data_IF_614632051837
#
_entry.id   IF_614632051837
#
_cell.length_a   1.000
_cell.length_b   1.000
_cell.length_c   1.000
_cell.angle_alpha   90.00
_cell.angle_beta   90.00
_cell.angle_gamma   90.00
#
_symmetry.space_group_name_H-M   'P 1'
#
loop_
_entity.id
_entity.type
_entity.pdbx_description
1 polymer ?
#
# COMPACT_ATOMS: atom_id res chain seq x y z
N UNK A 1 5.10 -5.31 -21.11
CA UNK A 1 5.79 -6.78 -20.24
C UNK A 1 7.06 -5.66 -19.72
N UNK A 2 7.10 -5.46 -18.34
CA UNK A 2 8.39 -4.88 -17.86
C UNK A 2 9.25 -5.82 -17.05
N UNK A 3 10.69 -5.83 -16.86
CA UNK A 3 11.70 -6.42 -16.24
C UNK A 3 12.56 -5.33 -15.37
N UNK A 4 12.30 -5.34 -14.20
CA UNK A 4 13.17 -3.98 -13.56
C UNK A 4 14.37 -4.88 -12.65
N UNK A 5 15.89 -4.00 -12.65
CA UNK A 5 17.00 -4.81 -12.10
C UNK A 5 17.11 -3.79 -10.61
N UNK A 6 17.54 -4.28 -9.43
CA UNK A 6 18.22 -3.61 -8.17
C UNK A 6 19.03 -4.30 -7.49
N UNK A 7 20.51 -3.65 -7.80
CA UNK A 7 21.16 -3.93 -6.32
C UNK A 7 20.97 -3.96 -5.46
N UNK A 8 19.61 -3.37 -4.89
CA UNK A 8 19.45 -3.43 -2.72
C UNK A 8 18.87 -4.71 -2.68
N UNK A 9 19.07 -6.03 -4.09
CA UNK A 9 18.55 -7.21 -3.67
C UNK A 9 20.07 -8.22 -3.52
N UNK A 10 20.09 -8.94 -3.07
CA UNK A 10 21.07 -10.23 -3.65
C UNK A 10 21.44 -11.07 -4.30
N UNK A 11 22.13 -12.12 -4.56
CA UNK A 11 22.61 -12.99 -5.70
C UNK A 11 21.19 -13.07 -5.77
N UNK A 12 20.37 -13.72 -7.32
CA UNK A 12 19.32 -14.34 -7.18
C UNK A 12 17.78 -13.73 -7.43
N UNK A 13 17.77 -12.50 -6.72
CA UNK A 13 16.23 -11.54 -6.20
C UNK A 13 17.00 -9.94 -7.43
N UNK A 14 17.73 -9.97 -7.78
CA UNK A 14 17.63 -8.40 -8.29
C UNK A 14 16.94 -8.15 -9.20
N UNK A 15 16.22 -9.55 -9.98
CA UNK A 15 15.41 -8.90 -11.06
C UNK A 15 14.12 -9.46 -10.85
N UNK A 16 13.11 -8.42 -10.58
CA UNK A 16 11.72 -8.48 -10.77
C UNK A 16 11.20 -8.34 -12.22
N UNK A 17 9.74 -9.37 -12.31
CA UNK A 17 9.00 -9.56 -14.00
C UNK A 17 7.83 -9.03 -13.43
N UNK A 18 7.47 -7.90 -14.22
CA UNK A 18 6.24 -7.52 -13.80
C UNK A 18 4.95 -7.01 -15.15
N UNK A 19 4.37 -7.76 -15.79
CA UNK A 19 3.61 -7.81 -16.42
C UNK A 19 1.82 -6.86 -16.40
N UNK A 20 1.63 -6.66 -17.35
CA UNK A 20 0.07 -5.79 -17.28
C UNK A 20 -0.18 -6.43 -18.68
N UNK A 21 -1.96 -6.55 -18.48
CA UNK A 21 -2.66 -6.36 -19.45
C UNK A 21 -4.21 -5.27 -19.86
N UNK A 22 -4.41 -5.04 -20.36
CA UNK A 22 -5.75 -3.86 -20.27
C UNK A 22 -6.71 -4.02 -21.25
N UNK A 23 -7.59 -4.10 -21.35
CA UNK A 23 -8.83 -3.93 -22.03
C UNK A 23 -9.91 -3.12 -21.84
N UNK A 24 -10.00 -1.82 -23.35
CA UNK A 24 -11.64 -1.65 -23.49
C UNK A 24 -12.16 -1.50 -23.98
N UNK A 25 -13.36 -1.66 -23.68
CA UNK A 25 -14.92 -1.57 -24.90
C UNK A 25 -15.90 -0.65 -24.55
N UNK A 26 -15.94 -0.09 -26.03
CA UNK A 26 -16.46 1.23 -26.27
C UNK A 26 -17.70 0.71 -26.59
N UNK A 27 -18.81 0.16 -25.68
CA UNK A 27 -19.92 -0.48 -26.00
C UNK A 27 -20.76 0.70 -26.56
N UNK A 28 -20.89 2.26 -26.76
CA UNK A 28 -21.57 3.44 -27.12
C UNK A 28 -21.55 2.83 -28.78
N UNK A 29 -20.47 2.91 -29.45
CA UNK A 29 -20.06 2.42 -30.38
C UNK A 29 -20.97 1.23 -31.49
N UNK A 30 -21.45 0.48 -30.79
CA UNK A 30 -22.29 -0.71 -31.23
C UNK A 30 -23.27 -0.83 -31.50
N UNK A 31 -23.79 -0.99 -32.65
CA UNK A 31 -25.10 -0.96 -33.37
C UNK A 31 -26.12 -1.10 -32.68
N UNK A 32 -26.80 -1.93 -31.56
CA UNK A 32 -27.42 -2.24 -30.84
C UNK A 32 -27.64 -0.86 -29.32
N UNK A 33 -26.31 0.29 -29.74
CA UNK A 33 -26.92 1.16 -28.34
C UNK A 33 -26.37 2.78 -29.17
N UNK A 34 -26.13 2.31 -30.80
CA UNK A 34 -26.37 3.58 -31.89
C UNK A 34 -28.09 4.02 -31.74
N UNK A 35 -28.21 5.10 -31.55
CA UNK A 35 -29.94 5.21 -31.57
C UNK A 35 -30.29 5.38 -29.86
N UNK A 36 -30.15 5.27 -28.89
CA UNK A 36 -30.30 5.67 -27.71
C UNK A 36 -30.27 6.90 -27.65
N UNK A 37 -31.04 7.37 -27.11
CA UNK A 37 -31.22 8.97 -27.00
C UNK A 37 -30.75 9.42 -25.70
N UNK A 38 -29.92 10.81 -25.33
CA UNK A 38 -29.49 10.87 -24.09
C UNK A 38 -28.11 9.93 -23.54
N UNK A 39 -27.84 8.89 -24.10
CA UNK A 39 -26.34 8.57 -24.05
C UNK A 39 -25.57 8.96 -24.91
N UNK A 40 -24.66 9.25 -24.41
CA UNK A 40 -22.97 9.89 -25.53
C UNK A 40 -21.69 8.94 -25.49
N UNK A 41 -21.67 8.16 -24.53
CA UNK A 41 -20.49 7.30 -24.11
C UNK A 41 -20.86 6.30 -23.27
N UNK A 42 -20.48 5.45 -23.51
CA UNK A 42 -20.45 4.14 -22.57
C UNK A 42 -19.36 3.25 -22.59
N UNK A 43 -17.66 3.32 -22.26
CA UNK A 43 -17.06 2.49 -21.77
C UNK A 43 -16.89 1.76 -20.74
N UNK A 44 -16.50 0.04 -21.24
CA UNK A 44 -16.44 -1.01 -19.88
C UNK A 44 -14.46 -0.75 -20.46
N UNK A 45 -13.88 -0.64 -18.85
CA UNK A 45 -12.21 -0.60 -18.84
C UNK A 45 -12.08 -2.19 -17.74
N UNK A 46 -11.22 -3.18 -18.47
CA UNK A 46 -10.74 -3.75 -17.25
C UNK A 46 -9.09 -3.79 -17.50
N UNK A 47 -8.38 -4.13 -16.16
CA UNK A 47 -7.31 -4.42 -16.20
C UNK A 47 -6.77 -5.06 -15.00
N UNK A 48 -5.45 -5.72 -15.39
CA UNK A 48 -4.61 -6.17 -14.57
C UNK A 48 -3.19 -6.39 -14.70
N UNK A 49 -2.61 -5.75 -13.67
CA UNK A 49 -1.26 -5.08 -13.35
C UNK A 49 -0.38 -6.29 -12.50
N UNK A 50 0.84 -6.57 -12.34
CA UNK A 50 1.96 -6.83 -11.37
C UNK A 50 2.77 -5.45 -11.19
N UNK A 51 3.13 -4.99 -9.78
CA UNK A 51 3.99 -4.19 -10.22
C UNK A 51 4.89 -4.61 -8.85
N UNK A 52 5.95 -4.26 -8.56
CA UNK A 52 7.24 -4.06 -7.81
C UNK A 52 7.56 -3.04 -6.83
N UNK A 53 7.78 -3.49 -5.22
CA UNK A 53 8.47 -2.42 -4.81
C UNK A 53 9.12 -2.74 -4.11
N UNK A 54 10.68 -1.90 -3.44
CA UNK A 54 12.13 -2.11 -3.05
C UNK A 54 12.79 -1.09 -2.33
N UNK A 55 11.57 -0.05 -1.58
CA UNK A 55 11.42 0.72 -0.42
C UNK A 55 11.85 0.14 0.24
N UNK A 56 13.42 0.10 0.58
CA UNK A 56 14.03 -0.43 1.51
C UNK A 56 15.36 0.06 1.59
N UNK A 57 16.42 0.13 3.10
CA UNK A 57 17.75 0.27 3.31
C UNK A 57 18.08 -0.15 2.37
N UNK A 58 19.65 0.49 2.10
CA UNK A 58 20.47 -0.08 1.24
C UNK A 58 21.23 -1.53 1.95
N UNK A 59 21.91 -2.58 1.17
CA UNK A 59 22.95 -3.30 1.73
C UNK A 59 22.24 -4.36 3.15
N UNK A 60 21.12 -4.59 2.66
CA UNK A 60 20.39 -5.67 4.31
C UNK A 60 20.78 -6.91 3.86
N UNK A 61 20.87 -7.11 2.27
CA UNK A 61 22.11 -8.57 1.83
C UNK A 61 23.05 -9.06 2.22
N UNK A 62 23.80 -7.94 2.83
CA UNK A 62 24.94 -8.33 3.07
C UNK A 62 25.23 -7.64 4.82
N UNK A 63 25.97 -8.80 5.39
CA UNK A 63 26.44 -8.03 6.98
C UNK A 63 27.23 -7.22 6.72
N UNK A 64 27.09 -5.84 7.19
CA UNK A 64 27.50 -4.60 7.48
C UNK A 64 27.93 -4.44 8.65
N UNK A 65 29.35 -3.80 8.92
CA UNK A 65 29.61 -3.50 9.65
C UNK A 65 29.40 -2.13 10.30
N UNK A 66 28.73 -1.56 11.73
CA UNK A 66 27.95 -0.41 12.44
C UNK A 66 28.09 -0.08 13.88
N UNK A 67 28.64 0.54 13.89
CA UNK A 67 28.69 1.25 15.64
C UNK A 67 27.70 1.01 16.27
N UNK A 68 28.09 0.36 17.55
CA UNK A 68 27.52 0.01 18.76
C UNK A 68 26.78 1.45 19.27
N UNK A 69 25.82 1.46 20.20
CA UNK A 69 25.13 2.68 20.89
C UNK A 69 25.91 2.71 22.32
N UNK A 70 25.30 3.74 22.99
CA UNK A 70 26.30 3.88 24.40
C UNK A 70 25.05 3.31 25.36
N UNK A 71 24.53 2.65 24.79
CA UNK A 71 24.15 1.18 25.79
C UNK A 71 25.35 -0.37 25.53
N UNK A 72 26.06 0.36 24.75
CA UNK A 72 26.70 -1.53 24.12
C UNK A 72 28.30 -1.01 23.80
N UNK A 73 28.59 -0.14 25.10
CA UNK A 73 30.14 0.41 24.85
C UNK A 73 31.22 -0.34 26.37
N UNK A 74 32.14 -0.54 25.90
CA UNK A 74 33.31 -1.53 26.77
C UNK A 74 34.09 -0.21 27.12
N UNK A 75 34.21 -0.11 28.06
CA UNK A 75 34.98 0.44 28.91
C UNK A 75 36.41 0.07 29.22
N UNK A 76 37.45 0.83 28.54
CA UNK A 76 38.63 0.74 28.53
C UNK A 76 39.61 1.85 29.88
N UNK A 77 39.61 1.47 31.10
CA UNK A 77 40.44 2.29 32.16
C UNK A 77 38.84 3.60 32.30
N UNK A 78 39.11 5.21 32.11
CA UNK A 78 38.23 5.54 32.17
C UNK A 78 37.59 5.95 31.08
N UNK A 79 37.52 5.36 29.84
CA UNK A 79 36.90 5.72 28.39
C UNK A 79 36.01 4.91 28.42
N UNK A 80 34.98 4.82 27.61
CA UNK A 80 34.04 4.07 27.16
C UNK A 80 34.22 4.18 25.89
N UNK A 81 34.32 3.24 24.71
CA UNK A 81 34.25 3.37 23.68
C UNK A 81 33.10 2.32 22.74
N UNK A 82 32.39 2.85 21.92
CA UNK A 82 31.53 2.15 21.33
C UNK A 82 32.49 0.81 20.44
N UNK A 83 31.68 -0.51 20.73
CA UNK A 83 32.04 -1.72 19.77
C UNK A 83 31.71 -1.35 18.56
N UNK A 84 32.18 -2.04 17.70
CA UNK A 84 31.73 -1.88 16.22
C UNK A 84 31.19 -3.47 16.10
N UNK A 85 29.53 -3.81 15.38
CA UNK A 85 29.06 -5.18 15.41
C UNK A 85 28.50 -4.98 13.84
N UNK A 86 28.68 -6.77 13.50
CA UNK A 86 27.73 -6.56 12.03
C UNK A 86 26.30 -6.31 12.17
N UNK A 87 25.68 -6.18 11.48
CA UNK A 87 24.28 -5.81 11.16
C UNK A 87 23.31 -7.34 11.18
N UNK A 88 22.19 -7.37 11.12
CA UNK A 88 21.04 -8.06 11.13
C UNK A 88 20.78 -8.32 9.45
N UNK A 89 21.20 -9.04 8.78
CA UNK A 89 21.53 -9.57 7.49
C UNK A 89 20.01 -10.62 6.68
N UNK A 90 19.41 -10.24 5.62
CA UNK A 90 18.35 -10.72 4.99
C UNK A 90 18.75 -11.25 3.69
N UNK A 91 19.93 -12.16 3.02
CA UNK A 91 20.21 -12.54 1.66
C UNK A 91 19.61 -12.76 0.83
N UNK A 92 17.88 -13.51 1.60
CA UNK A 92 17.11 -13.58 0.21
C UNK A 92 16.19 -12.76 0.14
N UNK A 93 16.42 -11.05 0.69
CA UNK A 93 15.51 -10.08 0.70
C UNK A 93 15.10 -9.65 -0.96
N UNK A 94 13.62 -9.97 -1.41
CA UNK A 94 13.00 -9.87 -2.71
C UNK A 94 12.12 -8.47 -3.20
N UNK A 95 11.68 -8.46 -4.00
CA UNK A 95 10.61 -7.70 -4.34
C UNK A 95 9.49 -7.82 -3.60
N UNK A 96 8.57 -6.93 -3.08
CA UNK A 96 7.59 -6.63 -2.61
C UNK A 96 6.52 -6.49 -3.76
N UNK A 97 5.61 -7.25 -3.92
CA UNK A 97 4.93 -7.31 -5.38
C UNK A 97 3.56 -7.18 -4.92
N UNK A 98 2.84 -6.01 -5.83
CA UNK A 98 1.90 -5.88 -5.95
C UNK A 98 0.67 -6.33 -7.04
N UNK A 99 -0.34 -6.84 -6.61
CA UNK A 99 -1.20 -7.50 -8.06
C UNK A 99 -2.69 -6.74 -8.03
N UNK A 100 -2.98 -6.12 -9.05
CA UNK A 100 -3.75 -4.88 -9.63
C UNK A 100 -4.89 -6.02 -10.55
N UNK A 101 -5.93 -5.26 -10.02
CA UNK A 101 -6.90 -5.99 -10.86
C UNK A 101 -8.25 -4.40 -10.48
N UNK A 102 -8.57 -3.98 -11.55
CA UNK A 102 -9.44 -2.89 -11.87
C UNK A 102 -10.55 -2.76 -12.87
N UNK A 103 -11.32 -2.67 -12.78
CA UNK A 103 -13.09 -2.54 -13.35
C UNK A 103 -13.36 -1.42 -13.09
N UNK A 104 -13.87 -0.51 -14.45
CA UNK A 104 -14.45 0.57 -14.52
C UNK A 104 -15.80 0.75 -15.87
N UNK A 105 -16.12 1.84 -15.53
CA UNK A 105 -16.84 2.42 -16.04
C UNK A 105 -17.09 3.49 -16.46
N UNK A 106 -16.54 4.50 -18.18
CA UNK A 106 -16.60 5.35 -18.06
C UNK A 106 -18.37 5.43 -18.80
N UNK A 107 -18.88 7.08 -18.57
CA UNK A 107 -20.29 6.86 -18.72
C UNK A 107 -19.95 8.31 -19.64
N UNK A 108 -20.97 8.63 -20.17
CA UNK A 108 -21.53 10.39 -20.75
C UNK A 108 -22.44 10.32 -21.36
N UNK A 109 -22.86 11.18 -20.93
CA UNK A 109 -24.70 11.61 -21.29
C UNK A 109 -24.78 13.41 -21.91
N UNK A 110 -26.12 13.40 -22.65
CA UNK A 110 -26.47 14.46 -23.22
C UNK A 110 -25.39 15.34 -24.06
N UNK A 111 -24.47 14.51 -24.50
CA UNK A 111 -23.08 15.46 -25.57
C UNK A 111 -22.34 15.70 -24.59
N UNK A 112 -22.05 14.66 -23.89
CA UNK A 112 -20.34 14.62 -22.38
C UNK A 112 -21.27 15.62 -21.29
N UNK A 113 -22.39 16.08 -20.86
CA UNK A 113 -22.78 17.82 -20.23
C UNK A 113 -22.56 17.01 -19.08
N UNK A 114 -23.08 15.19 -18.72
CA UNK A 114 -23.11 14.77 -17.19
C UNK A 114 -22.25 13.65 -17.75
N UNK A 115 -20.71 13.88 -17.30
CA UNK A 115 -19.94 12.63 -17.88
C UNK A 115 -18.81 12.51 -16.07
N UNK A 116 -18.81 10.93 -16.35
CA UNK A 116 -18.12 9.86 -15.08
C UNK A 116 -17.74 8.99 -15.25
N UNK A 117 -17.02 8.28 -13.77
CA UNK A 117 -16.49 6.76 -14.04
C UNK A 117 -16.91 6.37 -12.54
N UNK A 118 -16.99 5.14 -12.88
CA UNK A 118 -16.85 4.14 -11.38
C UNK A 118 -15.99 3.20 -11.25
N UNK A 119 -14.87 3.13 -10.79
CA UNK A 119 -13.78 2.10 -10.88
C UNK A 119 -13.84 1.46 -9.58
N UNK A 120 -14.04 0.02 -9.79
CA UNK A 120 -13.80 -1.04 -8.47
C UNK A 120 -12.21 -1.63 -9.12
N UNK A 121 -11.50 -1.90 -7.91
CA UNK A 121 -10.33 -2.09 -7.89
C UNK A 121 -10.12 -3.19 -6.40
N UNK A 122 -9.00 -3.60 -6.32
CA UNK A 122 -8.40 -4.67 -5.67
C UNK A 122 -6.89 -4.76 -6.01
N UNK A 123 -6.02 -4.14 -5.24
CA UNK A 123 -4.76 -4.70 -4.73
C UNK A 123 -4.38 -5.31 -4.00
N UNK A 124 -3.71 -6.83 -4.50
CA UNK A 124 -3.02 -7.29 -3.58
C UNK A 124 -1.64 -7.63 -3.55
N UNK A 125 -1.03 -7.14 -2.10
CA UNK A 125 0.86 -7.04 -1.88
C UNK A 125 0.73 -8.00 -1.44
N UNK A 126 1.49 -9.38 -1.58
CA UNK A 126 2.39 -10.27 -1.09
C UNK A 126 4.09 -9.71 -1.07
N UNK A 127 4.87 -10.18 -0.10
CA UNK A 127 5.81 -9.93 0.35
C UNK A 127 6.10 -8.87 0.52
N UNK A 128 5.43 -8.25 1.96
CA UNK A 128 5.68 -7.29 2.50
C UNK A 128 6.98 -7.08 3.17
N UNK A 129 7.69 -5.93 2.89
CA UNK A 129 9.11 -6.31 3.36
C UNK A 129 8.79 -4.88 5.06
N UNK A 130 9.03 -5.84 6.23
CA UNK A 130 9.39 -5.13 7.33
C UNK A 130 10.04 -5.55 8.46
N UNK A 131 10.32 -4.38 9.20
CA UNK A 131 11.88 -4.53 10.66
C UNK A 131 10.79 -4.81 11.57
N UNK A 132 11.52 -6.51 11.78
CA UNK A 132 10.75 -7.32 12.32
C UNK A 132 11.57 -8.04 13.76
N UNK A 133 11.19 -8.22 15.30
CA UNK A 133 11.75 -8.85 16.00
C UNK A 133 12.04 -10.41 15.38
N UNK A 134 13.57 -10.82 15.64
CA UNK A 134 13.60 -12.54 15.72
C UNK A 134 14.07 -12.67 16.87
N UNK A 135 13.88 -14.35 17.10
CA UNK A 135 14.61 -15.11 18.23
C UNK A 135 16.22 -14.94 18.25
N UNK A 136 16.82 -15.01 19.45
CA UNK A 136 18.12 -14.31 19.73
C UNK A 136 19.14 -15.97 18.64
N UNK A 137 19.64 -15.63 18.42
CA UNK A 137 20.89 -16.56 17.94
C UNK A 137 20.64 -16.80 16.40
N UNK A 138 19.59 -16.85 15.98
CA UNK A 138 19.01 -16.95 14.39
C UNK A 138 19.59 -15.68 13.44
N UNK A 139 20.06 -14.47 13.90
CA UNK A 139 21.08 -13.67 13.22
C UNK A 139 22.18 -13.10 13.96
N UNK A 140 22.37 -11.62 13.10
CA UNK A 140 23.44 -11.29 14.09
C UNK A 140 23.00 -9.83 15.01
N UNK A 141 21.88 -9.85 14.86
CA UNK A 141 20.70 -8.75 15.94
C UNK A 141 19.21 -9.67 15.80
N UNK A 142 18.37 -8.69 17.20
CA UNK A 142 17.45 -9.28 17.55
C UNK A 142 16.65 -8.80 16.55
N UNK A 143 16.12 -8.13 15.23
CA UNK A 143 15.53 -7.48 14.45
C UNK A 143 16.02 -7.58 12.95
N UNK A 144 15.89 -8.11 12.01
CA UNK A 144 15.65 -7.89 10.70
C UNK A 144 14.69 -7.47 9.61
N UNK A 145 15.09 -6.42 8.77
CA UNK A 145 13.93 -6.12 7.75
C UNK A 145 13.73 -7.27 6.65
N UNK A 146 12.79 -7.93 6.28
CA UNK A 146 12.22 -8.55 5.49
C UNK A 146 11.30 -9.25 4.85
N UNK A 147 10.71 -9.97 3.70
CA UNK A 147 9.80 -10.21 3.48
C UNK A 147 8.84 -11.01 4.18
N UNK A 148 7.70 -10.83 5.16
CA UNK A 148 6.98 -10.87 6.57
C UNK A 148 5.54 -11.22 6.20
N UNK A 149 4.94 -10.60 4.97
CA UNK A 149 3.46 -9.96 5.24
C UNK A 149 3.12 -9.81 3.85
N UNK A 150 1.60 -10.00 3.98
CA UNK A 150 0.52 -9.86 2.82
C UNK A 150 -0.53 -8.87 2.75
N UNK A 151 -0.93 -8.30 2.05
CA UNK A 151 -1.97 -7.07 2.34
C UNK A 151 -3.52 -7.24 1.48
N UNK A 152 -4.41 -6.54 1.70
CA UNK A 152 -5.35 -5.92 0.44
C UNK A 152 -5.87 -4.93 1.16
N UNK A 153 -5.72 -3.93 -0.57
CA UNK A 153 -6.66 -3.22 -0.59
C UNK A 153 -7.61 -2.95 -1.54
N UNK A 154 -9.11 -2.97 -1.25
CA UNK A 154 -10.40 -3.07 -1.84
C UNK A 154 -10.95 -1.54 -2.02
N UNK A 155 -11.20 -1.46 -2.73
CA UNK A 155 -11.97 0.01 -2.81
C UNK A 155 -13.22 -0.16 -4.32
N UNK A 156 -13.85 1.01 -4.13
CA UNK A 156 -15.00 1.71 -5.22
C UNK A 156 -14.33 3.21 -4.84
N UNK A 157 -14.06 3.69 -6.62
CA UNK A 157 -14.16 5.30 -6.86
C UNK A 157 -15.20 5.46 -7.50
N UNK A 158 -15.79 7.14 -7.29
CA UNK A 158 -16.66 7.40 -8.03
C UNK A 158 -16.58 8.85 -8.15
N UNK A 159 -16.45 9.31 -9.73
CA UNK A 159 -16.22 11.04 -10.41
C UNK A 159 -17.72 11.19 -11.10
N UNK A 160 -18.08 12.10 -11.25
CA UNK A 160 -19.36 12.69 -11.91
C UNK A 160 -19.09 14.20 -11.83
N UNK A 161 -18.83 14.60 -13.80
CA UNK A 161 -18.38 15.94 -14.20
C UNK A 161 -19.70 16.42 -14.42
N UNK A 162 -20.54 17.58 -14.29
CA UNK A 162 -21.58 17.72 -14.76
C UNK A 162 -21.24 19.59 -14.96
N UNK A 163 -21.74 19.72 -16.59
CA UNK A 163 -21.57 21.26 -16.86
C UNK A 163 -23.28 21.81 -16.58
N UNK A 164 -23.39 22.63 -15.48
CA UNK A 164 -24.52 22.62 -15.02
C UNK A 164 -25.27 23.89 -15.97
N UNK A 165 -24.31 24.71 -16.32
CA UNK A 165 -25.12 25.82 -17.12
C UNK A 165 -24.27 26.40 -18.43
N UNK A 166 -24.50 25.66 -19.46
CA UNK A 166 -24.22 26.09 -20.70
C UNK A 166 -24.77 27.16 -21.63
N UNK A 167 -23.96 28.64 -21.83
CA UNK A 167 -24.35 29.24 -22.23
C UNK A 167 -26.06 30.30 -21.58
N UNK A 168 -25.34 30.66 -20.41
CA UNK A 168 -27.08 31.43 -20.02
C UNK A 168 -26.71 32.68 -20.95
N UNK A 169 -28.20 32.99 -20.82
CA UNK A 169 -28.34 34.28 -21.40
C UNK A 169 -27.52 35.43 -20.78
N UNK A 170 -27.16 35.66 -19.80
CA UNK A 170 -26.16 36.36 -19.40
C UNK A 170 -24.41 36.25 -19.38
N UNK A 171 -24.29 35.00 -20.10
CA UNK A 171 -22.87 34.84 -20.19
C UNK A 171 -22.16 34.11 -19.25
N UNK A 172 -23.17 33.39 -18.19
CA UNK A 172 -22.50 32.72 -17.15
C UNK A 172 -22.23 31.22 -17.23
N UNK A 173 -21.57 30.62 -17.33
CA UNK A 173 -21.19 29.05 -17.65
C UNK A 173 -20.75 28.42 -16.20
N UNK A 174 -21.22 27.36 -15.86
CA UNK A 174 -21.09 26.87 -14.73
C UNK A 174 -20.96 25.00 -14.85
N UNK A 175 -19.92 24.64 -14.11
CA UNK A 175 -19.63 23.23 -14.27
C UNK A 175 -19.29 22.70 -12.68
N UNK A 176 -19.80 21.63 -12.28
CA UNK A 176 -19.62 21.32 -11.38
C UNK A 176 -19.48 19.51 -10.93
N UNK A 177 -17.80 19.27 -10.77
CA UNK A 177 -17.52 18.17 -10.01
C UNK A 177 -17.80 17.58 -8.90
N UNK A 178 -17.98 16.14 -9.10
CA UNK A 178 -18.38 15.52 -7.27
C UNK A 178 -16.94 14.26 -7.72
N UNK A 179 -16.51 13.81 -6.47
CA UNK A 179 -15.98 12.61 -6.42
C UNK A 179 -16.06 11.94 -4.81
N UNK A 180 -15.83 10.30 -5.13
CA UNK A 180 -16.10 9.96 -4.11
C UNK A 180 -15.73 8.27 -3.79
N UNK A 181 -14.75 8.37 -2.76
CA UNK A 181 -13.75 7.12 -2.80
C UNK A 181 -14.44 6.34 -1.68
N UNK A 182 -14.37 5.00 -1.55
CA UNK A 182 -14.39 4.05 -0.10
C UNK A 182 -12.81 3.35 0.05
N UNK A 183 -11.84 2.80 0.69
CA UNK A 183 -11.21 2.11 0.15
C UNK A 183 -10.63 0.87 1.64
N UNK A 184 -11.04 0.04 1.40
CA UNK A 184 -11.08 -0.87 2.82
C UNK A 184 -9.10 -1.35 2.89
N UNK A 185 -8.69 -1.49 3.36
CA UNK A 185 -7.27 -2.33 3.83
C UNK A 185 -7.34 -3.10 5.09
N UNK A 186 -7.10 -4.34 4.82
CA UNK A 186 -6.59 -5.54 5.38
C UNK A 186 -5.42 -6.18 5.25
N UNK A 187 -4.71 -6.46 6.44
CA UNK A 187 -3.32 -7.40 6.40
C UNK A 187 -3.64 -8.69 6.12
N UNK A 188 -3.33 -9.38 5.61
CA UNK A 188 -3.92 -10.84 5.19
C UNK A 188 -2.79 -12.45 6.34
N UNK A 189 -1.76 -11.71 5.92
CA UNK A 189 -0.70 -12.37 7.07
C UNK A 189 0.38 -11.49 7.42
N UNK A 190 1.12 -12.24 8.17
CA UNK A 190 2.22 -11.51 9.04
C UNK A 190 2.82 -13.25 9.27
N UNK A 191 3.93 -13.19 8.84
CA UNK A 191 4.89 -14.94 8.97
C UNK A 191 6.17 -14.98 9.18
N UNK A 192 6.12 -14.26 10.65
CA UNK A 192 7.97 -14.41 11.21
C UNK A 192 7.46 -15.99 12.18
N UNK A 193 7.82 -17.00 11.60
CA UNK A 193 8.65 -18.42 11.79
C UNK A 193 6.66 -19.11 12.47
N UNK A 194 5.28 -18.76 11.96
CA UNK A 194 3.94 -19.58 12.21
C UNK A 194 4.00 -19.63 13.60
N UNK A 195 4.51 -18.95 14.73
CA UNK A 195 4.38 -18.75 16.37
C UNK A 195 3.95 -17.30 16.41
N UNK A 196 4.22 -16.45 15.80
CA UNK A 196 4.29 -14.90 15.77
C UNK A 196 2.39 -14.73 15.06
N UNK A 197 1.64 -14.20 16.13
CA UNK A 197 -0.01 -13.69 15.52
C UNK A 197 -0.16 -12.08 15.30
N UNK A 198 0.89 -11.66 16.00
CA UNK A 198 0.31 -9.99 15.78
C UNK A 198 2.21 -9.33 15.90
N UNK A 199 2.30 -8.11 15.64
CA UNK A 199 3.86 -7.37 15.56
C UNK A 199 3.23 -5.94 16.44
N UNK A 200 4.15 -5.61 17.59
CA UNK A 200 3.83 -4.49 17.71
C UNK A 200 4.70 -3.87 17.35
N UNK A 201 4.03 -2.24 16.56
CA UNK A 201 4.64 -0.98 15.90
C UNK A 201 4.25 0.32 16.49
N UNK A 202 4.98 1.38 15.96
CA UNK A 202 4.23 2.96 16.30
C UNK A 202 4.89 3.02 17.63
N UNK A 203 5.92 3.32 17.85
CA UNK A 203 6.74 3.36 19.07
C UNK A 203 6.73 5.01 19.15
N UNK A 204 5.94 5.19 21.11
CA UNK A 204 5.68 6.61 21.40
C UNK A 204 6.68 6.55 22.36
N UNK A 205 7.17 8.37 22.92
CA UNK A 205 7.81 8.10 24.07
C UNK A 205 7.16 8.29 25.29
N UNK A 206 7.87 7.34 26.53
CA UNK A 206 8.04 7.22 27.50
C UNK A 206 8.87 5.84 27.87
N UNK A 207 9.37 5.26 27.80
CA UNK A 207 9.98 4.34 27.68
C UNK A 207 10.59 3.14 26.56
N UNK A 208 11.02 2.57 27.30
CA UNK A 208 11.64 1.15 26.06
C UNK A 208 10.71 0.37 25.35
N UNK A 209 10.53 0.15 24.19
CA UNK A 209 9.48 -0.63 23.54
C UNK A 209 7.83 -0.78 23.83
N UNK A 210 7.78 1.12 23.61
CA UNK A 210 6.31 0.82 24.02
C UNK A 210 5.85 1.36 22.41
N UNK A 211 4.96 0.70 21.89
CA UNK A 211 4.00 -0.05 20.99
C UNK A 211 2.58 0.62 21.11
N UNK A 212 1.84 1.44 20.06
CA UNK A 212 0.81 1.77 20.28
C UNK A 212 -0.21 1.12 19.28
N UNK A 213 0.69 1.12 18.25
CA UNK A 213 -0.05 0.14 16.92
C UNK A 213 0.30 -1.24 16.80
N UNK A 214 -0.55 -2.03 15.67
CA UNK A 214 -0.06 -3.55 16.14
C UNK A 214 -0.33 -4.00 14.54
N UNK A 215 0.15 -4.53 13.80
CA UNK A 215 0.25 -5.25 12.58
C UNK A 215 -0.32 -6.70 13.31
N UNK A 216 -1.53 -7.00 12.54
CA UNK A 216 -2.68 -8.25 13.06
C UNK A 216 -3.32 -8.34 11.87
N UNK A 217 -3.06 -10.16 11.58
CA UNK A 217 -4.05 -10.15 10.06
C UNK A 217 -5.25 -10.15 10.17
N UNK A 218 -6.47 -9.74 9.57
CA UNK A 218 -7.91 -9.38 9.80
C UNK A 218 -8.23 -7.75 10.01
N UNK A 219 -6.77 -7.41 10.13
CA UNK A 219 -7.22 -6.11 10.51
C UNK A 219 -6.42 -4.52 9.59
N UNK A 220 -6.70 -3.84 9.38
CA UNK A 220 -6.19 -2.32 8.69
C UNK A 220 -4.91 -2.43 9.09
N UNK A 221 -3.64 -2.22 8.25
CA UNK A 221 -2.58 -1.71 8.66
C UNK A 221 -2.52 -0.53 9.58
N UNK A 222 -1.54 0.20 10.70
CA UNK A 222 -1.58 1.12 11.37
C UNK A 222 -3.18 1.01 12.01
N UNK A 223 -3.23 -0.02 12.70
CA UNK A 223 -4.07 0.11 13.51
C UNK A 223 -4.23 -0.24 14.67
N UNK A 224 -4.99 0.61 15.74
CA UNK A 224 -4.24 1.06 17.40
C UNK A 224 -4.64 -0.16 18.22
N UNK A 225 -3.51 -0.65 18.77
CA UNK A 225 -3.23 -1.26 19.82
C UNK A 225 -3.48 -0.54 21.57
N UNK A 226 -4.24 -0.38 22.32
CA UNK A 226 -5.15 0.27 22.98
C UNK A 226 -5.66 -0.14 23.95
N UNK A 227 -5.33 0.03 25.73
CA UNK A 227 -5.96 -0.38 26.69
C UNK A 227 -7.55 0.24 27.05
N UNK A 228 -8.50 -0.46 26.78
CA UNK A 228 -9.54 -0.21 26.71
C UNK A 228 -10.85 -0.86 28.34
N UNK A 229 -10.81 0.08 28.96
CA UNK A 229 -11.53 -0.18 30.55
C UNK A 229 -10.94 -1.85 31.49
N UNK A 230 -9.59 -2.08 31.11
CA UNK A 230 -8.54 -2.79 31.83
C UNK A 230 -8.37 -4.22 31.10
N UNK A 231 -8.58 -3.89 29.82
CA UNK A 231 -8.32 -4.89 29.04
C UNK A 231 -8.02 -4.60 27.34
N UNK A 232 -6.87 -4.90 26.73
CA UNK A 232 -6.56 -4.91 25.68
C UNK A 232 -7.12 -5.29 24.39
N UNK A 233 -7.58 -3.65 23.52
CA UNK A 233 -8.30 -3.78 22.26
C UNK A 233 -7.59 -3.36 20.78
N UNK A 234 -7.99 -3.98 20.35
CA UNK A 234 -7.75 -3.07 18.53
C UNK A 234 -8.59 -2.16 18.05
N UNK A 235 -8.22 -1.17 17.51
CA UNK A 235 -9.39 0.09 17.05
C UNK A 235 -8.88 -0.22 15.32
N UNK A 236 -9.69 -0.58 14.68
CA UNK A 236 -9.52 -0.33 12.78
C UNK A 236 -9.89 0.93 12.78
N UNK A 237 -8.98 1.52 12.08
CA UNK A 237 -8.92 2.86 10.91
C UNK A 237 -9.82 2.75 9.93
N UNK A 238 -10.34 3.62 9.59
CA UNK A 238 -11.41 3.08 7.49
C UNK A 238 -11.18 4.79 7.47
N UNK A 239 -11.13 5.06 6.51
CA UNK A 239 -11.10 6.08 5.13
C UNK A 239 -12.07 5.80 4.25
N UNK A 240 -12.95 6.59 4.42
CA UNK A 240 -14.42 7.33 3.94
C UNK A 240 -13.94 8.65 3.04
N UNK A 241 -13.83 9.33 2.18
CA UNK A 241 -13.46 10.65 1.57
C UNK A 241 -14.63 10.68 0.50
N UNK A 242 -15.10 11.58 0.93
CA UNK A 242 -15.91 12.97 -0.28
C UNK A 242 -15.66 14.08 -0.09
N UNK A 243 -15.68 14.85 -1.21
CA UNK A 243 -15.42 15.64 -1.82
C UNK A 243 -16.06 16.67 -2.83
N UNK A 244 -16.17 17.73 -3.04
CA UNK A 244 -17.42 18.42 -3.90
C UNK A 244 -16.35 19.67 -4.44
N UNK A 245 -16.26 20.18 -5.50
CA UNK A 245 -15.64 21.22 -6.38
C UNK A 245 -16.51 21.96 -6.81
N UNK A 246 -16.75 22.80 -6.60
CA UNK A 246 -17.91 24.05 -7.90
C UNK A 246 -17.41 24.66 -7.91
#
# INVERSE_FOLDING_TARGET
MRRDGSSRFGPGNQWGTFPSAAVAWRISQESFLQGVGGLSDLKLRASWAKTGNQAFQDYLQYPTYTFSDGQTQVQFGNVYTTTIRPSAVDPNIHWEKTTAYNVGADFGFSNQRFNGTIDWYTKSTNDLIFYIPIPAGTNLGNYVTTNIGSMRNRGVEFSLNADVLRHSAAGLSWTASLTAARNTNELLAINPNKSVSKILTGGISGGVGNNVEVLEPGIPVNSFFVCRNGSWATRRTSTTSASTSA
#
